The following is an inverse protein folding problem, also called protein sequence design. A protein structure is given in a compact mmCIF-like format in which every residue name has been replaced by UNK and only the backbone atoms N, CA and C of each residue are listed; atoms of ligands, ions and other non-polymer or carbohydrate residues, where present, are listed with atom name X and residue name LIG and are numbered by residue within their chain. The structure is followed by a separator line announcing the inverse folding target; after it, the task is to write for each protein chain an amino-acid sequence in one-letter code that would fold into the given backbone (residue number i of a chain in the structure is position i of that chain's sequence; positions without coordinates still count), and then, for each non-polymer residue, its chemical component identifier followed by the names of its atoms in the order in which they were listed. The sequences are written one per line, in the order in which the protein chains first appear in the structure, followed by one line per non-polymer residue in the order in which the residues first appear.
data_IF_122913024478
#
_entry.id   IF_122913024478
#
_cell.length_a   1.000
_cell.length_b   1.000
_cell.length_c   1.000
_cell.angle_alpha   90.00
_cell.angle_beta   90.00
_cell.angle_gamma   90.00
#
_symmetry.space_group_name_H-M   'P 1'
#
loop_
_entity.id
_entity.type
_entity.pdbx_description
1 polymer ?
#
# COMPACT_ATOMS: atom_id res chain seq x y z
N UNK A 1 -2.06 28.01 4.40
CA UNK A 1 -1.31 27.28 5.22
C UNK A 1 0.03 26.84 3.93
N UNK A 2 1.01 26.65 4.60
CA UNK A 2 1.99 26.95 4.49
C UNK A 2 2.19 25.07 3.65
N UNK A 3 3.26 24.24 3.04
CA UNK A 3 2.97 23.25 2.46
C UNK A 3 3.80 22.46 4.11
N UNK A 4 3.13 21.52 3.89
CA UNK A 4 3.49 20.56 5.14
C UNK A 4 4.82 19.71 4.77
N UNK A 5 5.76 20.27 5.36
CA UNK A 5 7.05 20.24 5.28
C UNK A 5 7.61 18.82 6.33
N UNK A 6 7.17 17.24 5.88
CA UNK A 6 7.37 16.63 6.79
C UNK A 6 7.78 15.19 6.02
N UNK A 7 8.68 14.07 5.77
CA UNK A 7 8.16 12.50 5.89
C UNK A 7 7.02 11.90 6.12
N UNK A 8 5.98 11.73 5.53
CA UNK A 8 4.65 11.06 6.01
C UNK A 8 4.16 10.75 4.58
N UNK A 9 3.14 9.71 4.63
CA UNK A 9 1.62 9.63 3.87
C UNK A 9 1.20 11.11 3.90
N UNK A 10 -0.05 11.30 3.05
CA UNK A 10 -0.59 12.78 2.55
C UNK A 10 -1.52 12.55 1.87
N UNK A 11 -2.92 13.03 2.08
CA UNK A 11 -4.16 12.99 1.25
C UNK A 11 -4.81 14.85 1.39
N UNK A 12 -4.85 15.77 0.45
CA UNK A 12 -5.56 16.77 0.50
C UNK A 12 -5.21 17.47 1.82
N UNK A 13 -3.72 17.76 2.39
CA UNK A 13 -3.10 17.99 3.36
C UNK A 13 -3.02 17.79 4.54
N UNK A 14 -3.52 16.81 4.68
CA UNK A 14 -3.73 15.72 5.51
C UNK A 14 -2.53 14.68 6.01
N UNK A 15 -2.15 14.20 6.70
CA UNK A 15 -1.63 13.20 7.19
C UNK A 15 -2.76 12.14 7.23
N UNK A 16 -2.24 11.01 6.60
CA UNK A 16 -2.87 9.72 7.10
C UNK A 16 -2.38 8.17 6.61
N UNK A 17 -2.48 6.94 6.72
CA UNK A 17 -2.56 6.17 6.78
C UNK A 17 -3.16 5.40 5.41
N UNK A 18 -2.04 5.04 4.23
CA UNK A 18 -3.20 4.49 3.25
C UNK A 18 -2.90 2.74 3.72
N UNK A 19 -4.12 2.11 3.24
CA UNK A 19 -3.86 0.66 3.52
C UNK A 19 -4.97 -0.37 2.71
N UNK A 20 -4.31 -1.51 2.46
CA UNK A 20 -4.97 -2.10 1.12
C UNK A 20 -5.57 -3.26 1.71
N UNK A 21 -6.96 -3.85 1.56
CA UNK A 21 -6.90 -5.43 1.67
C UNK A 21 -6.10 -6.35 0.66
N UNK A 22 -5.64 -5.97 -0.63
CA UNK A 22 -4.93 -6.53 -1.35
C UNK A 22 -3.33 -6.44 -1.23
N UNK A 23 -2.83 -7.76 -0.92
CA UNK A 23 -1.53 -7.58 -1.32
C UNK A 23 -0.68 -7.34 -2.42
N UNK A 24 -1.32 -8.08 -3.23
CA UNK A 24 -0.62 -7.28 -5.10
C UNK A 24 -0.69 -5.90 -5.23
N UNK A 25 -1.93 -5.13 -4.27
CA UNK A 25 -1.76 -3.82 -4.79
C UNK A 25 -0.66 -3.04 -3.67
N UNK A 26 -0.57 -3.82 -2.25
CA UNK A 26 0.65 -3.31 -1.69
C UNK A 26 2.11 -3.04 -2.18
N UNK A 27 2.27 -4.17 -2.62
CA UNK A 27 3.34 -4.87 -3.51
C UNK A 27 4.20 -4.08 -4.99
N UNK A 28 3.15 -2.60 -5.13
CA UNK A 28 3.38 -2.31 -6.16
C UNK A 28 5.17 -1.70 -5.43
N UNK A 29 5.82 -1.49 -6.37
CA UNK A 29 7.09 -1.07 -6.45
C UNK A 29 7.36 0.55 -5.87
N UNK A 30 6.20 1.80 -6.19
CA UNK A 30 5.23 2.99 -5.15
C UNK A 30 5.20 3.06 -3.99
N UNK A 31 4.98 1.82 -3.47
CA UNK A 31 4.50 1.30 -1.71
C UNK A 31 5.45 0.17 -1.14
N UNK A 32 6.44 -0.41 -1.85
CA UNK A 32 6.82 -1.36 -1.45
C UNK A 32 8.15 -1.45 -2.53
N UNK A 33 9.12 -0.64 -2.55
CA UNK A 33 10.48 -0.86 -3.40
C UNK A 33 11.09 -2.29 -3.09
N UNK A 34 11.30 -2.79 -4.07
CA UNK A 34 12.01 -4.08 -4.51
C UNK A 34 13.65 -4.21 -4.55
N UNK A 35 14.34 -4.91 -3.45
CA UNK A 35 15.74 -4.38 -3.13
C UNK A 35 16.40 -5.80 -3.66
N UNK A 36 17.48 -5.92 -4.52
CA UNK A 36 18.84 -7.05 -4.53
C UNK A 36 19.49 -7.20 -2.89
N UNK A 37 19.45 -8.49 -2.59
CA UNK A 37 20.23 -8.57 -1.79
C UNK A 37 21.56 -9.11 -2.30
N UNK A 38 22.62 -8.56 -2.23
CA UNK A 38 23.78 -9.74 -2.94
C UNK A 38 24.33 -10.90 -1.80
N UNK A 39 24.26 -11.02 -0.42
CA UNK A 39 24.37 -11.79 -0.02
C UNK A 39 23.59 -13.08 0.16
N UNK A 40 22.46 -13.13 -0.56
CA UNK A 40 21.29 -13.69 -0.77
C UNK A 40 21.49 -14.64 -1.95
N UNK A 41 21.97 -14.75 -3.10
CA UNK A 41 22.78 -15.30 -4.03
C UNK A 41 21.83 -14.58 -5.33
N UNK A 42 21.87 -13.04 -4.56
CA UNK A 42 21.35 -11.91 -5.94
C UNK A 42 20.30 -12.10 -5.69
N UNK A 43 19.16 -12.78 -4.88
CA UNK A 43 17.37 -12.54 -5.31
C UNK A 43 17.25 -11.37 -4.74
N UNK A 44 16.03 -10.53 -4.88
CA UNK A 44 15.19 -10.27 -4.93
C UNK A 44 14.59 -10.25 -3.87
N UNK A 45 14.06 -9.19 -2.96
CA UNK A 45 13.10 -8.89 -1.67
C UNK A 45 11.98 -7.57 -2.16
N UNK A 46 11.14 -8.36 -1.41
CA UNK A 46 10.23 -7.03 -1.33
C UNK A 46 9.08 -7.30 -0.20
N UNK A 47 9.09 -6.31 0.76
CA UNK A 47 8.80 -6.08 2.16
C UNK A 47 7.05 -5.64 2.10
N UNK A 48 6.01 -6.20 2.94
CA UNK A 48 4.44 -5.88 3.17
C UNK A 48 4.37 -5.77 4.35
N UNK A 49 3.73 -4.69 5.06
CA UNK A 49 3.49 -4.51 6.12
C UNK A 49 2.25 -5.58 6.71
N UNK A 50 1.63 -6.34 7.38
CA UNK A 50 0.77 -7.19 8.12
C UNK A 50 0.04 -6.35 8.92
N UNK A 51 -1.62 -5.75 8.77
CA UNK A 51 -2.11 -4.64 9.34
C UNK A 51 -3.56 -5.31 9.46
N UNK A 52 -3.91 -5.21 10.81
CA UNK A 52 -5.55 -5.83 11.44
C UNK A 52 -6.01 -3.53 11.33
N UNK A 53 -7.25 -3.75 10.46
CA UNK A 53 -7.59 -2.89 10.84
C UNK A 53 -8.65 -2.36 11.42
N UNK A 54 -9.05 -1.39 11.93
CA UNK A 54 -10.60 -1.22 12.40
C UNK A 54 -11.58 -1.28 11.89
N UNK A 55 -12.74 -2.11 11.24
CA UNK A 55 -13.46 -2.01 9.96
C UNK A 55 -14.54 -0.43 10.27
N UNK A 56 -14.81 -0.02 11.60
CA UNK A 56 -15.08 1.02 11.83
C UNK A 56 -14.98 2.61 11.20
N UNK A 57 -13.41 2.50 10.79
CA UNK A 57 -13.25 3.49 10.23
C UNK A 57 -13.03 3.09 8.29
N UNK A 58 -13.61 2.16 7.89
CA UNK A 58 -14.08 1.69 6.59
C UNK A 58 -15.32 1.84 6.12
N UNK A 59 -15.37 3.49 5.86
CA UNK A 59 -16.95 3.72 5.73
C UNK A 59 -16.61 4.36 4.12
N UNK A 60 -17.58 4.62 3.07
CA UNK A 60 -17.32 5.30 1.66
C UNK A 60 -16.62 6.16 1.56
N UNK A 61 -16.19 7.41 2.58
CA UNK A 61 -15.61 8.37 2.50
C UNK A 61 -13.92 7.70 2.77
N UNK A 62 -13.50 6.60 3.31
CA UNK A 62 -12.28 6.38 3.35
C UNK A 62 -11.65 5.07 2.27
N UNK A 63 -12.80 4.45 1.97
CA UNK A 63 -12.53 3.83 0.78
C UNK A 63 -12.61 4.11 -0.59
N UNK A 64 -11.54 4.38 -1.44
CA UNK A 64 -11.49 4.52 -2.95
C UNK A 64 -10.95 3.80 -3.73
N UNK A 65 -11.24 4.39 -4.74
CA UNK A 65 -10.34 3.12 -6.09
C UNK A 65 -8.86 3.39 -6.05
N UNK A 66 -8.42 2.95 -7.11
CA UNK A 66 -6.64 2.51 -7.04
C UNK A 66 -6.05 4.13 -8.03
N UNK A 67 -4.97 4.00 -7.27
CA UNK A 67 -4.91 4.92 -7.82
C UNK A 67 -3.39 4.91 -8.88
N UNK A 68 -3.25 3.61 -9.17
CA UNK A 68 -1.67 2.66 -9.80
C UNK A 68 -1.66 2.65 -11.39
N UNK A 69 -3.52 2.62 -11.92
CA UNK A 69 -3.52 1.80 -13.31
C UNK A 69 -3.26 3.54 -13.55
N UNK A 70 -2.87 3.16 -15.29
CA UNK A 70 -2.87 3.95 -16.64
C UNK A 70 -4.36 3.47 -17.40
N UNK A 71 -4.17 2.31 -17.79
CA UNK A 71 -5.20 1.44 -18.06
C UNK A 71 -6.68 0.94 -16.88
N UNK A 72 -7.68 1.45 -16.84
CA UNK A 72 -8.58 0.93 -16.03
C UNK A 72 -9.21 -0.22 -16.31
N UNK A 73 -9.52 -0.79 -17.38
CA UNK A 73 -9.60 -2.39 -17.63
C UNK A 73 -9.09 -3.13 -16.74
N UNK A 74 -7.73 -3.06 -16.44
CA UNK A 74 -6.68 -4.10 -15.99
C UNK A 74 -7.17 -4.31 -14.10
N UNK A 75 -7.39 -5.46 -13.95
CA UNK A 75 -7.99 -6.02 -12.97
C UNK A 75 -6.16 -5.98 -11.72
N UNK A 76 -6.30 -5.54 -10.77
CA UNK A 76 -5.16 -5.85 -9.89
C UNK A 76 -5.11 -7.11 -9.53
N UNK A 77 -6.30 -7.05 -8.19
CA UNK A 77 -6.04 -8.34 -7.71
C UNK A 77 -7.68 -8.86 -8.17
N UNK A 78 -7.66 -10.47 -8.46
CA UNK A 78 -9.01 -11.28 -8.38
C UNK A 78 -9.78 -10.72 -7.24
N UNK A 79 -9.98 -11.17 -6.11
CA UNK A 79 -10.20 -11.22 -5.06
C UNK A 79 -11.09 -9.42 -4.75
N UNK A 80 -10.60 -8.26 -4.98
CA UNK A 80 -10.94 -7.28 -5.08
C UNK A 80 -11.37 -6.43 -6.16
N UNK A 81 -12.59 -5.41 -6.07
CA UNK A 81 -12.91 -4.58 -7.11
C UNK A 81 -11.82 -3.11 -6.97
N UNK A 82 -11.20 -3.35 -7.97
CA UNK A 82 -10.36 -1.78 -8.35
C UNK A 82 -10.78 -0.57 -7.59
N UNK A 83 -12.30 -0.44 -7.34
CA UNK A 83 -12.85 0.86 -6.67
C UNK A 83 -12.68 0.39 -5.00
N UNK A 84 -11.63 -0.68 -4.63
CA UNK A 84 -12.56 -0.49 -3.28
C UNK A 84 -10.63 -0.98 -2.56
N UNK A 85 -9.73 -0.85 -3.21
CA UNK A 85 -8.57 -1.27 -3.20
C UNK A 85 -8.12 0.06 -2.16
N UNK A 86 -7.75 1.01 -2.04
CA UNK A 86 -7.15 1.86 -1.44
C UNK A 86 -8.55 2.10 0.03
N UNK A 87 -7.41 2.19 1.12
CA UNK A 87 -8.38 2.82 2.42
C UNK A 87 -7.62 3.33 3.22
N UNK A 88 -7.99 4.99 3.20
CA UNK A 88 -7.16 6.34 3.89
C UNK A 88 -7.74 6.40 5.17
N UNK A 89 -7.32 6.30 6.16
CA UNK A 89 -7.22 6.20 7.30
C UNK A 89 -6.73 7.66 7.75
N UNK A 90 -7.74 8.42 8.34
CA UNK A 90 -7.15 9.61 9.34
C UNK A 90 -6.79 9.57 10.66
N UNK A 91 -6.05 10.40 11.04
CA UNK A 91 -5.70 10.47 13.01
C UNK A 91 -7.07 11.38 13.21
N UNK A 92 -7.75 11.04 14.37
CA UNK A 92 -9.02 11.25 15.05
C UNK A 92 -8.79 13.42 15.41
N UNK A 93 -7.64 13.71 14.84
CA UNK A 93 -7.25 15.29 14.78
C UNK A 93 -6.22 15.30 14.34
N UNK A 94 -5.88 17.07 13.20
CA UNK A 94 -5.13 17.24 12.49
C UNK A 94 -3.73 17.31 13.89
N UNK A 95 -3.66 17.45 14.92
CA UNK A 95 -2.55 17.70 15.88
C UNK A 95 -2.07 16.53 16.09
N UNK A 96 -2.67 14.94 15.77
CA UNK A 96 -2.21 13.97 16.41
C UNK A 96 -1.38 12.84 14.97
N UNK A 97 -0.15 12.60 15.14
CA UNK A 97 0.83 12.26 14.00
C UNK A 97 0.82 10.71 13.65
N UNK A 98 -0.12 10.19 14.77
CA UNK A 98 0.14 8.71 14.83
C UNK A 98 -1.48 8.01 15.49
N UNK A 99 -1.48 7.15 14.18
CA UNK A 99 -3.09 6.55 14.73
C UNK A 99 -2.81 4.88 15.56
N UNK A 100 -3.28 5.05 16.82
CA UNK A 100 -2.97 4.20 17.91
C UNK A 100 -3.79 2.98 17.86
N UNK A 101 -5.15 3.19 17.83
CA UNK A 101 -6.24 2.24 17.92
C UNK A 101 -6.94 1.63 16.65
N UNK A 102 -7.20 2.39 15.46
CA UNK A 102 -7.38 2.01 14.19
C UNK A 102 -6.69 1.10 13.24
N UNK A 103 -5.32 0.83 13.62
CA UNK A 103 -4.41 0.20 12.86
C UNK A 103 -3.35 -0.38 13.45
N UNK A 104 -3.53 -1.92 13.67
CA UNK A 104 -2.24 -2.57 14.21
C UNK A 104 -1.48 -3.38 13.51
N UNK A 105 -0.19 -3.32 13.02
CA UNK A 105 0.91 -4.05 12.36
C UNK A 105 1.39 -4.73 13.27
N UNK A 106 1.04 -6.11 13.07
CA UNK A 106 1.53 -7.33 13.80
C UNK A 106 2.38 -8.00 13.11
N UNK A 107 2.43 -7.97 11.75
CA UNK A 107 3.77 -8.84 10.85
C UNK A 107 4.45 -7.92 9.82
N UNK A 108 5.42 -8.94 9.04
CA UNK A 108 6.02 -8.32 7.67
C UNK A 108 5.46 -9.75 6.76
N UNK A 109 5.36 -9.48 5.42
CA UNK A 109 5.08 -10.25 4.43
C UNK A 109 6.55 -10.29 3.96
N UNK A 110 7.43 -11.47 3.24
CA UNK A 110 8.97 -11.23 3.03
C UNK A 110 8.46 -11.96 1.03
N UNK A 111 8.33 -11.38 0.45
CA UNK A 111 8.23 -11.89 -1.14
C UNK A 111 9.51 -12.07 -1.33
N UNK A 112 10.24 -12.82 -1.81
CA UNK A 112 11.46 -13.40 -2.31
C UNK A 112 11.42 -14.28 -3.92
N UNK A 113 12.57 -13.59 -4.51
CA UNK A 113 12.65 -13.87 -5.93
C UNK A 113 13.96 -14.08 -6.49
N UNK A 114 13.75 -14.59 -7.87
CA UNK A 114 15.00 -15.05 -8.30
C UNK A 114 15.28 -14.26 -9.29
N UNK A 115 14.75 -12.99 -9.60
CA UNK A 115 14.39 -11.95 -10.35
C UNK A 115 13.57 -10.70 -10.22
N UNK A 116 13.62 -9.68 -10.99
CA UNK A 116 13.01 -8.43 -10.63
C UNK A 116 11.40 -9.00 -10.52
N UNK A 117 11.22 -8.58 -9.21
CA UNK A 117 9.56 -9.07 -9.12
C UNK A 117 8.55 -8.03 -9.88
N UNK A 118 8.80 -7.15 -11.01
CA UNK A 118 7.79 -7.02 -12.06
C UNK A 118 8.16 -7.89 -12.89
N UNK A 119 8.66 -8.92 -13.14
CA UNK A 119 9.24 -10.20 -13.91
C UNK A 119 7.98 -11.31 -13.46
N UNK A 120 7.36 -10.91 -12.31
CA UNK A 120 6.26 -12.32 -11.85
C UNK A 120 5.04 -11.95 -12.51
N UNK A 121 4.60 -13.41 -12.65
CA UNK A 121 3.06 -12.93 -13.21
C UNK A 121 1.68 -12.28 -12.44
N UNK A 122 1.86 -11.89 -11.38
CA UNK A 122 1.36 -11.39 -10.18
C UNK A 122 1.46 -10.01 -10.23
N UNK A 123 2.44 -9.45 -10.68
CA UNK A 123 3.24 -7.97 -11.24
C UNK A 123 2.94 -7.36 -12.48
N UNK A 124 2.34 -8.33 -13.52
CA UNK A 124 2.25 -7.98 -14.83
C UNK A 124 1.53 -6.60 -15.14
N UNK A 125 0.55 -6.15 -13.92
CA UNK A 125 -0.26 -5.08 -13.62
C UNK A 125 0.38 -3.45 -13.89
N UNK A 126 1.67 -3.96 -12.66
CA UNK A 126 2.52 -2.76 -12.72
C UNK A 126 3.29 -1.68 -14.08
N UNK A 127 2.56 -2.04 -15.43
CA UNK A 127 3.10 -1.73 -16.73
C UNK A 127 2.02 -1.33 -17.27
N UNK A 128 1.12 -1.21 -16.62
CA UNK A 128 -0.60 -0.90 -17.47
C UNK A 128 -0.98 0.60 -16.87
#
# INVERSE_FOLDING_TARGET
MGPLTGPGCWAAGETVVYVSPSIEYCAHPRYAEPWNNPNNNGKYHQLVFQCRVNPKCLNSDNTRPETLLRDKNVQIDKNFSNKELEWVIRPPSQDIQYITDDIICYGLMLRTADGHPEQLPSSHWWKS
#
